data_IF_474098625455
#
_entry.id   IF_474098625455
#
_cell.length_a   1.000
_cell.length_b   1.000
_cell.length_c   1.000
_cell.angle_alpha   90.00
_cell.angle_beta   90.00
_cell.angle_gamma   90.00
#
_symmetry.space_group_name_H-M   'P 1'
#
loop_
_entity.id
_entity.type
_entity.pdbx_description
1 polymer ?
#
# COMPACT_ATOMS: atom_id res chain seq x y z
N UNK A 1 -25.72 26.99 11.63
CA UNK A 1 -24.65 26.65 13.51
C UNK A 1 -25.66 27.32 14.34
N UNK A 2 -25.99 26.14 14.98
CA UNK A 2 -26.89 25.98 16.48
C UNK A 2 -25.76 26.71 17.46
N UNK A 3 -25.73 27.33 18.59
CA UNK A 3 -24.97 27.34 19.60
C UNK A 3 -23.56 26.51 19.63
N UNK A 4 -24.28 25.77 20.18
CA UNK A 4 -23.83 24.12 20.88
C UNK A 4 -22.51 24.25 19.34
N UNK A 5 -22.62 24.04 18.46
CA UNK A 5 -21.84 24.10 17.32
C UNK A 5 -20.89 24.85 17.28
N UNK A 6 -20.93 25.86 17.68
CA UNK A 6 -20.20 27.17 17.31
C UNK A 6 -19.41 26.74 18.77
N UNK A 7 -19.40 26.78 19.87
CA UNK A 7 -18.97 26.13 21.36
C UNK A 7 -17.62 25.28 20.85
N UNK A 8 -17.96 24.59 20.04
CA UNK A 8 -17.47 23.19 19.76
C UNK A 8 -16.42 23.35 18.92
N UNK A 9 -16.12 24.34 17.91
CA UNK A 9 -15.40 24.22 16.76
C UNK A 9 -14.33 25.43 17.65
N UNK A 10 -14.58 26.40 18.46
CA UNK A 10 -13.61 27.29 19.18
C UNK A 10 -13.08 26.20 20.11
N UNK A 11 -13.83 25.44 20.97
CA UNK A 11 -12.80 24.60 21.71
C UNK A 11 -11.61 24.07 21.26
N UNK A 12 -12.30 23.20 20.17
CA UNK A 12 -11.51 22.58 19.14
C UNK A 12 -9.94 23.65 18.55
N UNK A 13 -10.18 24.92 18.23
CA UNK A 13 -9.14 25.69 17.97
C UNK A 13 -8.85 26.05 19.05
N UNK A 14 -8.75 26.03 19.82
CA UNK A 14 -8.18 26.72 21.50
C UNK A 14 -7.13 25.61 21.63
N UNK A 15 -7.99 24.36 21.96
CA UNK A 15 -7.18 23.00 22.17
C UNK A 15 -5.74 22.96 21.03
N UNK A 16 -5.92 22.46 19.49
CA UNK A 16 -5.21 23.04 18.35
C UNK A 16 -4.08 23.68 18.44
N UNK A 17 -4.38 25.00 18.33
CA UNK A 17 -3.66 26.10 18.01
C UNK A 17 -3.30 26.80 19.42
N UNK A 18 -3.99 26.36 20.36
CA UNK A 18 -3.71 27.63 21.78
C UNK A 18 -4.18 29.00 21.54
N UNK A 19 -3.48 29.92 22.52
CA UNK A 19 -4.53 31.42 21.99
C UNK A 19 -3.88 32.10 20.25
N UNK A 20 -3.32 31.35 19.89
CA UNK A 20 -2.90 32.22 18.26
C UNK A 20 -3.90 31.48 17.43
N UNK A 21 -5.33 30.62 18.00
CA UNK A 21 -6.14 30.51 16.97
C UNK A 21 -7.29 31.31 16.66
N UNK A 22 -7.59 32.26 17.22
CA UNK A 22 -8.19 33.80 16.55
C UNK A 22 -7.12 34.50 15.12
N UNK A 23 -5.93 34.81 15.66
CA UNK A 23 -5.34 35.33 14.13
C UNK A 23 -5.10 34.04 13.30
N UNK A 24 -5.21 32.71 13.42
CA UNK A 24 -4.89 31.43 12.40
C UNK A 24 -6.37 31.67 11.64
N UNK A 25 -7.79 31.99 12.30
CA UNK A 25 -8.58 32.26 11.77
C UNK A 25 -8.83 33.29 10.50
N UNK A 26 -8.17 34.44 11.00
CA UNK A 26 -7.96 35.77 10.53
C UNK A 26 -7.52 35.28 8.87
N UNK A 27 -6.10 34.50 9.38
CA UNK A 27 -5.11 34.47 8.19
C UNK A 27 -5.66 33.54 7.27
N UNK A 28 -6.65 32.32 7.75
CA UNK A 28 -6.66 31.30 6.78
C UNK A 28 -8.62 31.60 6.55
N UNK A 29 -9.41 32.28 6.65
CA UNK A 29 -10.22 32.38 6.48
C UNK A 29 -11.47 31.19 6.91
N UNK A 30 -12.90 31.91 7.18
CA UNK A 30 -13.29 30.77 7.75
C UNK A 30 -13.86 29.53 7.24
N UNK A 31 -14.25 29.72 6.02
CA UNK A 31 -14.06 28.30 5.27
C UNK A 31 -13.33 27.20 4.64
N UNK A 32 -11.63 27.99 4.82
CA UNK A 32 -10.83 27.00 4.87
C UNK A 32 -10.26 25.90 6.33
N UNK A 33 -10.93 26.64 7.22
CA UNK A 33 -10.76 26.63 8.62
C UNK A 33 -11.78 25.38 8.77
N UNK A 34 -12.83 25.68 8.44
CA UNK A 34 -14.22 24.68 8.72
C UNK A 34 -14.29 23.28 7.54
N UNK A 35 -12.69 23.19 6.80
CA UNK A 35 -12.57 22.35 5.82
C UNK A 35 -11.39 21.38 6.79
N UNK A 36 -10.46 22.57 7.28
CA UNK A 36 -9.27 21.74 7.74
C UNK A 36 -10.13 20.93 9.28
N UNK A 37 -10.59 21.58 9.96
CA UNK A 37 -11.31 21.25 11.27
C UNK A 37 -12.54 20.13 11.06
N UNK A 38 -12.97 20.41 9.94
CA UNK A 38 -14.01 19.10 9.72
C UNK A 38 -13.57 18.08 9.15
N UNK A 39 -13.32 17.93 8.51
CA UNK A 39 -12.11 16.87 7.91
C UNK A 39 -10.69 16.21 8.59
N UNK A 40 -10.73 15.90 9.57
CA UNK A 40 -10.05 15.09 10.40
C UNK A 40 -9.10 14.01 9.92
N UNK A 41 -9.97 13.41 9.17
CA UNK A 41 -9.13 12.29 8.40
C UNK A 41 -9.71 12.55 6.50
N UNK A 42 -8.90 12.36 6.25
CA UNK A 42 -9.01 12.74 4.79
C UNK A 42 -8.01 11.25 3.59
N UNK A 43 -8.09 10.72 2.73
CA UNK A 43 -7.61 10.09 1.91
C UNK A 43 -6.00 10.47 1.78
N UNK A 44 -5.44 11.09 2.69
CA UNK A 44 -4.03 11.33 2.86
C UNK A 44 -3.86 12.25 4.18
N UNK A 45 -2.97 11.27 4.87
CA UNK A 45 -2.77 12.13 6.08
C UNK A 45 -1.38 12.86 6.15
N UNK A 46 -0.71 13.48 7.14
CA UNK A 46 0.53 13.45 7.08
C UNK A 46 0.83 14.32 8.63
N UNK A 47 2.20 13.85 9.04
CA UNK A 47 2.12 14.73 10.38
C UNK A 47 3.21 14.88 10.75
N UNK A 48 3.95 16.44 10.41
CA UNK A 48 5.48 16.77 10.34
C UNK A 48 6.22 16.65 11.43
N UNK A 49 5.10 16.57 12.70
CA UNK A 49 5.66 16.05 14.18
C UNK A 49 5.03 15.23 14.32
N UNK A 50 5.78 13.70 15.32
CA UNK A 50 5.12 12.47 15.81
C UNK A 50 4.32 13.04 16.81
N UNK A 51 3.87 13.81 17.13
CA UNK A 51 2.76 14.37 18.74
C UNK A 51 3.61 13.58 19.85
N UNK A 52 3.01 14.09 21.18
CA UNK A 52 3.05 13.77 22.78
C UNK A 52 2.34 12.24 22.60
N UNK A 53 2.81 11.38 23.48
CA UNK A 53 3.29 10.24 23.86
C UNK A 53 3.58 8.84 22.69
N UNK A 54 3.42 7.85 23.70
CA UNK A 54 4.82 6.50 23.40
C UNK A 54 5.98 6.59 23.38
N UNK A 55 6.53 5.36 22.91
CA UNK A 55 7.89 5.44 23.08
C UNK A 55 8.42 5.61 22.27
N UNK A 56 8.85 7.17 21.25
CA UNK A 56 9.91 7.06 20.04
C UNK A 56 10.69 6.47 19.74
N UNK A 57 11.83 5.86 20.54
CA UNK A 57 13.16 5.08 20.84
C UNK A 57 12.54 3.79 20.34
N UNK A 58 11.06 3.03 20.46
CA UNK A 58 11.00 1.71 19.93
C UNK A 58 10.78 1.79 18.40
N UNK A 59 11.60 1.03 18.00
CA UNK A 59 11.29 0.96 16.23
C UNK A 59 10.04 0.48 15.86
N UNK A 60 9.69 0.64 14.73
CA UNK A 60 8.15 0.55 14.06
C UNK A 60 7.38 0.80 15.00
N UNK A 61 7.48 2.18 15.85
CA UNK A 61 6.14 2.75 16.18
C UNK A 61 5.51 3.49 15.87
N UNK A 62 3.98 3.61 15.70
CA UNK A 62 3.31 4.41 14.86
C UNK A 62 3.30 5.89 15.90
N UNK A 63 2.91 6.52 14.84
CA UNK A 63 2.69 8.28 15.13
C UNK A 63 1.61 7.95 16.60
N UNK A 64 1.63 8.80 17.25
CA UNK A 64 0.24 8.76 18.36
C UNK A 64 -0.87 9.92 17.34
N UNK A 65 -0.33 10.48 16.70
CA UNK A 65 -1.38 11.19 15.74
C UNK A 65 -2.44 10.31 14.77
N UNK A 66 -1.86 9.49 14.56
CA UNK A 66 -2.48 8.17 13.56
C UNK A 66 -3.70 7.82 14.50
N UNK A 67 -3.13 7.29 15.69
CA UNK A 67 -4.54 6.51 16.33
C UNK A 67 -5.36 7.79 16.64
N UNK A 68 -5.05 9.00 17.24
CA UNK A 68 -6.24 10.21 17.45
C UNK A 68 -6.88 10.44 16.67
N UNK A 69 -5.85 10.46 14.96
CA UNK A 69 -6.92 10.60 14.16
C UNK A 69 -8.38 9.51 13.62
N UNK A 70 -7.94 8.34 14.28
CA UNK A 70 -8.73 7.21 13.66
C UNK A 70 -9.63 6.83 14.63
N UNK A 71 -9.58 7.43 16.08
CA UNK A 71 -10.06 6.97 17.12
C UNK A 71 -11.03 8.21 16.89
N UNK A 72 -10.67 9.80 16.69
CA UNK A 72 -12.14 10.64 15.91
C UNK A 72 -12.45 10.43 14.81
N UNK A 73 -12.43 9.41 13.93
CA UNK A 73 -13.19 8.93 13.23
C UNK A 73 -14.13 7.99 13.80
N UNK A 74 -13.98 7.03 14.48
CA UNK A 74 -14.60 5.65 14.48
C UNK A 74 -15.65 6.07 15.29
N UNK A 75 -15.30 7.41 16.12
CA UNK A 75 -16.50 7.26 17.15
C UNK A 75 -16.88 8.49 17.76
N UNK A 76 -18.10 9.22 17.33
CA UNK A 76 -18.35 10.28 16.94
C UNK A 76 -18.94 10.36 18.90
N UNK A 77 -18.71 10.49 19.89
CA UNK A 77 -18.79 9.91 21.22
C UNK A 77 -17.64 9.97 21.56
N UNK A 78 -16.69 9.08 21.36
CA UNK A 78 -15.45 8.53 22.40
C UNK A 78 -14.34 9.34 21.97
N UNK A 79 -14.38 9.72 20.48
CA UNK A 79 -13.29 11.25 20.57
C UNK A 79 -13.40 12.14 21.25
N UNK A 80 -15.39 12.49 21.77
CA UNK A 80 -15.55 13.48 22.83
C UNK A 80 -14.73 13.31 24.03
N UNK A 81 -14.10 12.13 24.47
CA UNK A 81 -13.90 12.01 25.80
C UNK A 81 -12.33 11.70 25.58
N UNK A 82 -11.91 12.67 24.94
CA UNK A 82 -9.90 12.52 24.78
C UNK A 82 -9.97 12.03 26.06
N UNK A 83 -10.07 11.13 26.15
CA UNK A 83 -10.80 10.51 25.23
C UNK A 83 -10.91 9.09 26.48
N UNK A 84 -11.87 9.58 27.34
CA UNK A 84 -12.41 8.01 28.36
C UNK A 84 -12.99 7.29 27.01
N UNK A 85 -12.21 6.75 26.18
CA UNK A 85 -12.33 5.71 25.52
C UNK A 85 -11.92 4.78 26.25
N UNK A 86 -12.68 3.73 26.52
CA UNK A 86 -12.15 2.50 27.44
C UNK A 86 -11.27 1.73 26.36
N UNK A 87 -9.79 1.63 26.21
CA UNK A 87 -9.37 1.14 25.10
C UNK A 87 -8.78 -0.14 25.82
N UNK A 88 -8.70 -1.34 25.09
CA UNK A 88 -7.22 -2.58 25.61
C UNK A 88 -6.45 -2.84 24.77
N UNK A 89 -5.01 -2.66 24.96
CA UNK A 89 -3.98 -2.47 24.14
C UNK A 89 -3.46 -4.21 24.46
N UNK A 90 -2.95 -4.91 23.54
CA UNK A 90 -2.57 -6.36 23.64
C UNK A 90 -1.20 -6.64 22.78
N UNK A 91 -0.24 -7.12 22.97
CA UNK A 91 1.06 -7.24 22.77
C UNK A 91 1.61 -8.29 22.45
N UNK A 92 1.78 -9.18 22.38
CA UNK A 92 2.96 -10.23 21.99
C UNK A 92 4.13 -10.31 22.98
N UNK A 93 5.00 -9.15 23.10
CA UNK A 93 5.40 -8.95 24.02
C UNK A 93 5.23 -9.11 25.42
N UNK A 94 5.83 -9.91 26.22
CA UNK A 94 4.92 -10.29 28.08
C UNK A 94 4.95 -9.10 28.70
N UNK A 95 6.18 -8.35 28.59
CA UNK A 95 6.83 -7.17 29.05
C UNK A 95 6.18 -5.36 28.85
N UNK A 96 5.27 -5.45 27.66
CA UNK A 96 5.30 -4.15 26.81
C UNK A 96 5.22 -3.07 27.90
N UNK A 97 5.28 -1.71 26.94
CA UNK A 97 5.40 -0.31 28.63
C UNK A 97 3.72 0.24 28.78
N UNK A 98 2.82 -0.82 28.25
CA UNK A 98 1.71 -0.63 28.41
C UNK A 98 0.46 -1.73 27.27
N UNK A 99 -0.59 -1.71 28.30
CA UNK A 99 -1.73 -2.77 27.76
C UNK A 99 -1.33 -3.96 28.65
N UNK A 100 -1.72 -5.15 27.83
CA UNK A 100 -1.75 -6.65 28.49
C UNK A 100 -0.67 -6.81 27.14
N UNK A 101 0.23 -7.96 28.08
CA UNK A 101 1.47 -8.58 27.62
C UNK A 101 1.12 -9.74 27.45
N UNK A 102 1.79 -10.92 26.64
CA UNK A 102 2.03 -12.11 26.23
C UNK A 102 0.89 -12.33 25.61
N UNK A 103 -0.19 -11.87 25.01
CA UNK A 103 -1.44 -11.97 23.65
C UNK A 103 -1.09 -12.47 22.90
N UNK A 104 -1.03 -13.26 22.48
CA UNK A 104 -0.77 -14.26 20.92
C UNK A 104 -2.05 -13.65 19.93
N UNK A 105 -1.79 -13.14 19.15
CA UNK A 105 -2.95 -12.94 17.89
C UNK A 105 -3.45 -14.10 17.32
N UNK A 106 -2.23 -14.77 17.20
CA UNK A 106 -2.89 -16.12 16.05
C UNK A 106 -3.66 -17.38 17.03
N UNK A 107 -3.62 -16.96 18.24
CA UNK A 107 -4.26 -17.95 19.86
C UNK A 107 -5.13 -17.46 20.58
N UNK A 108 -4.98 -16.54 21.05
CA UNK A 108 -5.56 -16.30 21.96
C UNK A 108 -6.91 -15.16 21.28
N UNK A 109 -7.45 -15.25 21.90
CA UNK A 109 -9.47 -14.84 21.78
C UNK A 109 -9.50 -13.23 22.23
N UNK A 110 -10.22 -12.60 21.82
CA UNK A 110 -10.76 -11.18 21.54
C UNK A 110 -11.45 -11.29 22.68
N UNK A 111 -11.80 -11.20 23.69
CA UNK A 111 -13.20 -11.55 25.13
C UNK A 111 -14.24 -10.69 24.87
N UNK A 112 -13.45 -9.27 24.28
CA UNK A 112 -14.26 -8.07 23.80
C UNK A 112 -14.94 -8.06 23.05
N UNK A 113 -16.43 -7.58 22.22
CA UNK A 113 -17.19 -6.96 21.05
C UNK A 113 -16.27 -5.31 21.08
N UNK A 114 -15.69 -5.01 20.11
CA UNK A 114 -15.33 -3.69 20.18
C UNK A 114 -15.98 -2.81 19.28
N UNK A 115 -15.77 -1.57 19.58
CA UNK A 115 -16.43 -0.72 18.39
C UNK A 115 -15.41 -0.16 17.21
N UNK A 116 -14.62 -0.43 17.70
CA UNK A 116 -13.09 -0.09 16.53
C UNK A 116 -12.20 -0.88 17.19
N UNK A 117 -11.32 -1.91 16.25
CA UNK A 117 -10.35 -2.43 16.12
C UNK A 117 -8.88 -1.88 15.47
N UNK A 118 -8.06 -1.33 15.93
CA UNK A 118 -6.91 -0.46 15.50
C UNK A 118 -5.57 -1.85 15.42
N UNK A 119 -5.22 -2.52 14.05
CA UNK A 119 -4.42 -3.42 13.98
C UNK A 119 -2.73 -2.62 13.33
N UNK A 120 -1.70 -2.52 14.01
CA UNK A 120 -0.74 -2.04 13.47
C UNK A 120 0.20 -3.25 13.60
N UNK A 121 0.34 -4.01 12.59
CA UNK A 121 1.53 -5.33 12.47
C UNK A 121 3.03 -4.95 11.90
N UNK A 122 3.72 -5.89 12.50
CA UNK A 122 5.14 -6.10 12.07
C UNK A 122 5.46 -5.70 10.36
N UNK A 123 6.05 -5.96 10.12
CA UNK A 123 6.30 -5.44 8.65
C UNK A 123 7.03 -6.45 7.88
N UNK A 124 6.51 -7.77 7.83
CA UNK A 124 7.65 -9.41 7.85
C UNK A 124 8.53 -9.05 8.71
N UNK A 125 9.52 -9.42 8.01
CA UNK A 125 10.86 -9.39 8.76
C UNK A 125 11.92 -8.09 8.47
N UNK A 126 11.57 -7.07 8.12
CA UNK A 126 12.09 -5.48 8.15
C UNK A 126 12.63 -5.28 9.69
N UNK A 127 11.85 -5.51 10.57
CA UNK A 127 12.18 -5.02 12.26
C UNK A 127 11.87 -6.83 12.71
N UNK A 128 12.85 -7.42 13.14
CA UNK A 128 12.97 -8.76 14.25
C UNK A 128 11.95 -8.52 15.56
N UNK A 129 11.39 -8.64 16.41
CA UNK A 129 10.66 -8.10 17.48
C UNK A 129 11.42 -8.94 18.60
N UNK A 130 10.39 -10.39 18.43
CA UNK A 130 11.26 -11.48 19.98
C UNK A 130 12.57 -11.69 19.09
N UNK A 131 13.25 -11.96 20.63
CA UNK A 131 14.47 -12.23 20.50
C UNK A 131 15.68 -11.32 20.55
N UNK A 132 14.68 -10.12 19.57
CA UNK A 132 15.96 -9.03 18.99
C UNK A 132 15.50 -7.56 19.96
N UNK A 133 14.60 -7.46 19.94
CA UNK A 133 13.69 -6.02 20.78
C UNK A 133 13.41 -6.32 22.42
N UNK A 134 12.97 -7.92 22.13
CA UNK A 134 12.14 -8.46 24.03
C UNK A 134 12.41 -9.95 23.71
N UNK A 135 12.86 -10.22 25.06
CA UNK A 135 12.40 -11.68 25.17
C UNK A 135 13.77 -12.79 24.28
N UNK A 136 13.30 -13.78 24.25
CA UNK A 136 13.62 -15.00 23.18
C UNK A 136 12.58 -15.26 22.02
N UNK A 137 13.47 -15.42 21.13
CA UNK A 137 12.49 -15.70 19.52
C UNK A 137 11.18 -16.55 19.72
N UNK A 138 10.09 -16.33 19.67
CA UNK A 138 8.77 -16.49 19.75
C UNK A 138 8.41 -17.27 18.07
N UNK A 139 7.82 -18.54 18.21
CA UNK A 139 7.18 -19.09 17.17
C UNK A 139 6.22 -18.49 16.78
N UNK A 140 5.22 -17.74 17.21
CA UNK A 140 4.04 -16.90 16.58
C UNK A 140 4.30 -15.25 16.20
N UNK A 141 5.53 -15.08 16.69
CA UNK A 141 6.08 -13.55 16.02
C UNK A 141 5.77 -13.48 14.46
N UNK A 142 4.76 -12.85 14.02
CA UNK A 142 4.87 -12.21 12.36
C UNK A 142 6.68 -11.90 11.96
N UNK A 143 7.07 -11.25 12.46
CA UNK A 143 8.66 -10.64 12.16
C UNK A 143 9.07 -12.15 11.72
N UNK A 144 9.11 -12.94 12.27
CA UNK A 144 9.75 -14.47 12.00
C UNK A 144 9.30 -15.00 11.13
N UNK A 145 8.28 -14.57 10.43
CA UNK A 145 7.87 -15.89 9.08
C UNK A 145 8.62 -16.26 8.35
N UNK A 146 9.08 -17.23 8.03
CA UNK A 146 10.27 -18.11 7.04
C UNK A 146 10.00 -17.04 5.58
N UNK A 147 8.77 -16.64 4.98
CA UNK A 147 8.33 -16.43 4.09
C UNK A 147 7.63 -15.48 4.10
N UNK A 148 7.56 -14.50 2.86
CA UNK A 148 6.42 -12.97 2.66
C UNK A 148 5.13 -13.88 2.52
N UNK A 149 4.73 -15.26 1.78
CA UNK A 149 3.32 -15.64 2.21
C UNK A 149 3.25 -16.24 2.92
N UNK A 150 4.06 -17.02 3.75
CA UNK A 150 3.45 -17.49 5.46
C UNK A 150 3.29 -16.16 6.16
N UNK A 151 3.54 -15.00 6.25
CA UNK A 151 3.18 -13.96 6.88
C UNK A 151 1.88 -13.17 6.67
N UNK A 152 1.73 -13.37 5.31
CA UNK A 152 0.19 -12.83 4.76
C UNK A 152 -0.65 -13.46 5.09
N UNK A 153 -0.69 -15.02 5.00
CA UNK A 153 -1.40 -15.78 5.53
C UNK A 153 -2.01 -15.74 7.04
N UNK A 154 -1.12 -15.94 7.72
CA UNK A 154 -0.88 -15.44 8.83
C UNK A 154 -1.64 -14.09 9.45
N UNK A 155 -1.40 -13.15 8.70
CA UNK A 155 -1.73 -11.62 9.25
C UNK A 155 -3.46 -12.20 8.40
N UNK A 156 -3.80 -12.71 7.57
CA UNK A 156 -4.66 -12.58 6.78
C UNK A 156 -6.07 -13.27 7.97
N UNK A 157 -5.68 -14.25 8.73
CA UNK A 157 -6.17 -15.26 9.39
C UNK A 157 -6.60 -14.27 10.57
N UNK A 158 -5.52 -13.44 11.22
CA UNK A 158 -5.79 -12.45 12.21
C UNK A 158 -6.59 -11.43 11.79
N UNK A 159 -6.54 -10.61 10.66
CA UNK A 159 -7.49 -9.83 10.35
C UNK A 159 -9.17 -10.41 10.43
N UNK A 160 -9.33 -11.59 9.51
CA UNK A 160 -10.58 -12.44 9.96
C UNK A 160 -11.04 -12.52 11.48
N UNK A 161 -10.07 -13.07 12.22
CA UNK A 161 -10.57 -13.25 13.41
C UNK A 161 -10.91 -11.41 14.21
N UNK A 162 -9.96 -10.72 14.06
CA UNK A 162 -10.08 -9.49 14.51
C UNK A 162 -11.37 -8.60 14.30
N UNK A 163 -11.78 -8.84 12.69
CA UNK A 163 -13.14 -8.03 12.11
C UNK A 163 -13.99 -9.02 12.83
N UNK A 164 -13.68 -10.73 13.22
CA UNK A 164 -15.20 -10.82 13.59
C UNK A 164 -15.72 -10.79 14.99
N UNK A 165 -14.75 -10.11 15.53
CA UNK A 165 -14.71 -9.68 17.11
C UNK A 165 -15.56 -8.16 17.25
N UNK A 166 -15.48 -7.47 15.97
CA UNK A 166 -16.45 -5.77 16.27
C UNK A 166 -17.58 -6.73 16.56
N UNK A 167 -17.93 -5.53 17.04
CA UNK A 167 -19.54 -5.02 16.65
C UNK A 167 -20.10 -5.26 15.58
N UNK A 168 -21.57 -5.11 15.71
CA UNK A 168 -22.18 -4.70 14.26
C UNK A 168 -22.05 -3.02 13.96
N UNK A 169 -21.88 -2.28 12.75
CA UNK A 169 -21.52 -1.18 12.66
C UNK A 169 -20.12 -0.50 13.24
N UNK A 170 -19.32 -1.59 13.89
CA UNK A 170 -17.95 -1.83 13.86
C UNK A 170 -16.53 -0.81 13.31
N UNK A 171 -15.46 -1.02 13.21
CA UNK A 171 -14.33 -0.75 11.99
C UNK A 171 -13.16 -1.50 12.48
N UNK A 172 -12.59 -1.85 11.48
CA UNK A 172 -11.23 -2.17 11.39
C UNK A 172 -10.17 -1.36 10.69
N UNK A 173 -8.96 -1.04 11.39
CA UNK A 173 -8.22 0.02 10.50
C UNK A 173 -6.96 -0.60 11.05
N UNK A 174 -6.55 -1.19 9.56
CA UNK A 174 -4.92 -1.44 9.33
C UNK A 174 -3.90 -0.94 8.93
N UNK A 175 -3.06 -0.49 9.72
CA UNK A 175 -1.62 0.54 9.04
C UNK A 175 -1.19 -0.33 8.72
N UNK A 176 -0.51 0.07 7.55
CA UNK A 176 0.62 -1.40 6.82
C UNK A 176 1.25 -0.52 5.82
N UNK A 177 2.63 -1.23 5.38
CA UNK A 177 3.70 -0.51 4.56
C UNK A 177 4.22 -1.25 3.68
N UNK A 178 4.25 -0.57 2.23
CA UNK A 178 5.23 -1.74 1.58
C UNK A 178 6.78 -1.67 1.70
N UNK A 179 7.09 -2.93 1.73
CA UNK A 179 8.57 -3.36 1.78
C UNK A 179 9.16 -3.68 0.64
N UNK A 180 10.59 -3.41 0.69
CA UNK A 180 11.68 -3.56 0.21
C UNK A 180 12.76 -4.83 0.59
N UNK A 181 12.63 -5.58 0.29
CA UNK A 181 13.83 -6.57 0.67
C UNK A 181 14.62 -7.37 -0.63
N UNK A 182 15.96 -6.94 -0.35
CA UNK A 182 16.87 -8.72 -1.17
C UNK A 182 16.37 -8.22 -2.93
N UNK A 183 15.60 -6.92 -2.99
CA UNK A 183 15.51 -6.50 -4.32
C UNK A 183 13.97 -6.94 -5.01
N UNK A 184 13.42 -7.29 -3.83
CA UNK A 184 11.94 -7.65 -4.38
C UNK A 184 10.93 -6.37 -3.44
N UNK A 185 10.03 -6.67 -4.35
CA UNK A 185 9.33 -5.29 -3.47
C UNK A 185 7.73 -5.87 -3.29
N UNK A 186 7.59 -5.96 -2.10
CA UNK A 186 6.15 -6.29 -1.09
C UNK A 186 5.24 -5.16 -1.14
N UNK A 187 3.91 -5.32 -1.73
CA UNK A 187 3.03 -4.39 -1.23
C UNK A 187 2.02 -4.61 -0.22
N UNK A 188 2.03 -4.68 1.12
CA UNK A 188 1.35 -5.62 2.01
C UNK A 188 -0.29 -4.98 1.63
N UNK A 189 -0.33 -3.49 1.10
CA UNK A 189 -1.55 -3.10 1.48
C UNK A 189 -2.85 -3.40 0.47
N UNK A 190 -1.96 -4.68 -1.18
CA UNK A 190 -2.46 -5.40 -2.03
C UNK A 190 -2.53 -6.41 -1.41
N UNK A 191 -1.98 -7.05 -0.23
CA UNK A 191 -1.58 -8.59 -0.12
C UNK A 191 -3.12 -8.87 0.59
N UNK A 192 -2.86 -8.10 1.54
CA UNK A 192 -4.62 -8.18 2.96
C UNK A 192 -5.45 -8.72 1.78
N UNK A 193 -6.01 -9.48 2.48
CA UNK A 193 -7.50 -9.80 2.53
C UNK A 193 -8.02 -8.48 2.79
N UNK A 194 -9.60 -8.32 2.11
CA UNK A 194 -10.32 -7.55 2.11
C UNK A 194 -11.94 -7.88 2.87
N UNK A 195 -12.00 -7.67 4.21
CA UNK A 195 -13.04 -8.05 5.32
C UNK A 195 -13.88 -6.75 5.19
N UNK A 196 -15.45 -7.28 5.12
CA UNK A 196 -16.86 -6.20 5.10
C UNK A 196 -16.13 -5.58 3.83
N UNK A 197 -16.80 -4.16 4.42
CA UNK A 197 -16.64 -3.33 3.32
C UNK A 197 -15.88 -2.26 3.69
N UNK A 198 -14.16 -2.15 2.23
CA UNK A 198 -13.89 -0.55 2.77
C UNK A 198 -14.47 0.28 2.15
N UNK A 199 -14.64 1.00 3.63
CA UNK A 199 -14.68 2.59 3.78
C UNK A 199 -13.92 3.44 3.48
N UNK A 200 -12.57 3.29 4.17
CA UNK A 200 -11.70 4.34 3.42
C UNK A 200 -10.52 3.33 3.16
N UNK A 201 -9.44 3.84 2.15
CA UNK A 201 -8.04 3.85 1.98
C UNK A 201 -7.40 5.25 2.26
N UNK A 202 -6.13 5.50 2.52
CA UNK A 202 -5.77 6.22 3.21
C UNK A 202 -4.35 6.32 3.32
N UNK A 203 -3.72 7.07 2.38
CA UNK A 203 -1.90 7.31 2.52
C UNK A 203 -1.74 8.38 3.85
N UNK A 204 -0.72 7.81 4.31
CA UNK A 204 -0.09 8.38 5.10
C UNK A 204 1.73 8.49 4.42
N UNK A 205 1.69 9.69 4.77
CA UNK A 205 3.04 10.35 4.50
C UNK A 205 4.33 9.93 5.75
N UNK A 206 5.31 9.78 5.37
CA UNK A 206 6.26 9.98 6.15
C UNK A 206 7.29 10.60 6.45
N UNK A 207 7.48 11.73 7.43
CA UNK A 207 8.45 12.24 7.94
C UNK A 207 9.50 11.94 8.06
N UNK A 208 11.25 12.20 7.96
CA UNK A 208 12.32 12.00 8.39
C UNK A 208 12.09 10.46 8.45
N UNK A 209 11.79 9.48 7.56
CA UNK A 209 12.23 7.83 7.65
C UNK A 209 13.38 7.94 6.78
N UNK A 210 13.77 6.35 7.29
CA UNK A 210 15.39 6.35 6.93
C UNK A 210 15.44 5.46 5.56
N UNK A 211 14.53 5.72 4.55
CA UNK A 211 14.66 5.46 3.60
C UNK A 211 14.55 6.48 2.80
N UNK A 212 14.30 7.56 3.18
CA UNK A 212 14.37 9.16 2.85
C UNK A 212 15.43 9.83 2.90
N UNK A 213 16.29 9.33 4.41
CA UNK A 213 17.26 10.06 4.74
C UNK A 213 19.10 9.57 3.93
N UNK A 214 18.62 8.52 3.29
CA UNK A 214 19.78 7.44 2.77
C UNK A 214 19.78 8.10 1.26
N UNK A 215 21.23 7.88 1.02
CA UNK A 215 22.19 7.90 -0.13
C UNK A 215 21.71 6.71 -0.86
N UNK A 216 21.75 6.64 -2.11
CA UNK A 216 21.47 5.44 -2.96
C UNK A 216 22.63 6.02 -4.15
N UNK A 217 23.42 4.54 -4.27
CA UNK A 217 24.30 4.66 -5.94
C UNK A 217 24.07 4.62 -6.75
N UNK A 218 22.64 4.33 -6.88
CA UNK A 218 21.49 3.80 -8.30
C UNK A 218 20.51 4.38 -7.75
N UNK A 219 20.16 4.80 -9.54
CA UNK A 219 18.19 5.43 -9.20
C UNK A 219 17.55 5.10 -8.54
N UNK A 220 17.41 5.00 -7.62
CA UNK A 220 15.88 4.35 -6.51
C UNK A 220 14.55 5.53 -5.96
N UNK A 221 13.65 4.22 -5.94
CA UNK A 221 12.52 5.58 -5.08
C UNK A 221 12.32 4.57 -3.69
N UNK A 222 12.10 5.73 -2.76
CA UNK A 222 12.55 5.57 -1.40
C UNK A 222 10.76 5.84 -1.30
N UNK A 223 10.86 4.15 -0.39
CA UNK A 223 9.51 4.06 0.13
C UNK A 223 9.09 5.17 1.13
N UNK A 224 7.89 6.14 1.22
CA UNK A 224 7.85 7.45 2.13
C UNK A 224 6.77 6.99 2.49
N UNK A 225 5.70 5.89 2.62
CA UNK A 225 4.67 6.02 2.78
C UNK A 225 3.99 4.75 3.38
N UNK A 226 3.29 5.26 4.37
CA UNK A 226 2.31 3.72 4.96
C UNK A 226 0.99 4.25 4.01
N UNK A 227 -0.26 3.03 4.98
CA UNK A 227 -1.72 2.89 4.28
C UNK A 227 -2.73 2.61 5.46
N UNK A 228 -3.13 3.18 5.43
CA UNK A 228 -4.48 2.79 6.50
C UNK A 228 -5.59 2.43 5.48
N UNK A 229 -6.25 1.42 6.16
CA UNK A 229 -7.23 0.63 5.33
C UNK A 229 -8.26 0.84 6.64
N UNK A 230 -9.53 1.15 5.96
CA UNK A 230 -10.54 0.96 7.14
C UNK A 230 -11.58 0.50 6.60
N UNK A 231 -12.31 -0.97 7.16
CA UNK A 231 -13.09 -1.83 6.89
C UNK A 231 -14.40 -1.48 8.21
N UNK A 232 -15.26 -1.47 7.63
CA UNK A 232 -16.64 -1.28 8.16
C UNK A 232 -17.93 -2.88 8.57
N UNK A 233 -17.89 -3.13 9.24
CA UNK A 233 -18.88 -4.19 9.69
C UNK A 233 -20.41 -4.20 9.60
N UNK A 234 -20.76 -4.19 8.56
CA UNK A 234 -22.50 -3.46 8.30
C UNK A 234 -23.47 -4.55 8.90
N UNK A 235 -22.94 -6.17 8.70
CA UNK A 235 -23.73 -7.36 9.54
C UNK A 235 -22.71 -7.54 10.58
N UNK A 236 -23.90 -8.31 11.77
CA UNK A 236 -22.88 -8.70 12.84
C UNK A 236 -22.70 -10.59 12.04
N UNK A 237 -23.23 -11.15 11.68
CA UNK A 237 -23.21 -12.43 11.08
C UNK A 237 -22.75 -12.63 9.58
N UNK A 238 -22.88 -11.90 8.86
CA UNK A 238 -22.38 -12.09 7.40
C UNK A 238 -21.75 -11.02 7.03
N UNK A 239 -20.48 -10.96 6.08
CA UNK A 239 -19.53 -10.05 5.90
C UNK A 239 -19.09 -10.82 4.76
N UNK A 240 -19.01 -9.84 3.53
CA UNK A 240 -18.35 -10.57 2.27
C UNK A 240 -16.47 -10.22 2.83
N UNK A 241 -15.98 -11.12 2.75
CA UNK A 241 -14.12 -11.20 2.13
C UNK A 241 -13.89 -11.55 1.08
N UNK A 242 -12.52 -10.50 0.64
CA UNK A 242 -11.97 -10.82 -0.89
C UNK A 242 -10.63 -11.79 -0.76
N UNK A 243 -10.32 -12.91 -1.02
CA UNK A 243 -8.92 -13.15 -0.67
C UNK A 243 -8.39 -12.93 -2.67
N UNK A 244 -7.24 -11.77 -2.75
CA UNK A 244 -6.45 -11.81 -3.74
C UNK A 244 -5.94 -13.48 -4.14
N UNK A 245 -5.84 -13.84 -5.54
CA UNK A 245 -5.52 -14.72 -5.89
C UNK A 245 -4.49 -14.25 -7.28
N UNK A 246 -3.12 -14.33 -7.13
CA UNK A 246 -2.35 -14.35 -8.24
C UNK A 246 -1.99 -15.23 -9.05
N UNK A 247 -2.06 -15.24 -10.42
CA UNK A 247 -1.52 -16.55 -11.34
C UNK A 247 -0.74 -15.30 -12.09
N UNK A 248 0.56 -16.23 -12.46
CA UNK A 248 1.51 -15.62 -13.48
C UNK A 248 0.77 -16.54 -14.83
N UNK A 249 0.98 -15.67 -16.13
CA UNK A 249 0.74 -15.93 -17.36
C UNK A 249 1.73 -15.42 -18.06
N UNK A 250 2.49 -16.21 -18.60
CA UNK A 250 3.61 -16.06 -19.74
C UNK A 250 3.12 -16.07 -21.47
N UNK A 251 2.90 -14.84 -21.39
CA UNK A 251 2.29 -14.49 -22.23
C UNK A 251 3.42 -14.53 -24.28
N UNK A 252 3.20 -15.47 -24.41
CA UNK A 252 4.67 -15.16 -25.80
C UNK A 252 3.80 -13.89 -26.80
N UNK A 253 4.73 -14.00 -27.69
CA UNK A 253 4.03 -12.91 -28.60
C UNK A 253 3.63 -13.07 -29.55
N UNK A 254 2.90 -14.81 -29.79
CA UNK A 254 2.32 -15.23 -30.68
C UNK A 254 0.34 -14.95 -29.94
N UNK A 255 0.69 -15.02 -28.65
CA UNK A 255 -0.93 -14.96 -28.20
C UNK A 255 -1.37 -13.62 -27.34
N UNK A 256 -0.58 -12.42 -27.81
CA UNK A 256 -0.89 -11.27 -27.44
C UNK A 256 -1.76 -10.80 -28.57
N UNK A 257 -3.43 -10.43 -28.52
CA UNK A 257 -4.09 -9.87 -29.46
C UNK A 257 -3.63 -8.79 -30.14
N UNK A 258 -3.83 -8.44 -31.39
CA UNK A 258 -3.78 -6.82 -31.45
C UNK A 258 -2.60 -6.65 -31.61
N UNK A 259 -1.17 -7.52 -31.34
CA UNK A 259 -0.03 -6.69 -32.03
C UNK A 259 0.01 -5.99 -33.82
N UNK A 260 0.44 -5.26 -33.94
CA UNK A 260 0.66 -4.32 -34.89
C UNK A 260 1.74 -5.01 -35.25
N UNK A 261 2.11 -5.01 -36.76
CA UNK A 261 3.19 -5.54 -37.49
C UNK A 261 4.47 -4.80 -37.49
N UNK A 262 4.41 -3.44 -36.48
CA UNK A 262 5.71 -2.87 -36.15
C UNK A 262 5.89 -3.09 -34.66
N UNK A 263 4.80 -3.82 -33.81
CA UNK A 263 5.23 -3.99 -32.56
C UNK A 263 5.79 -5.52 -32.39
N UNK A 264 5.25 -6.30 -33.59
CA UNK A 264 6.02 -7.77 -33.85
C UNK A 264 7.07 -7.91 -34.50
N UNK A 265 7.43 -6.87 -35.34
CA UNK A 265 9.03 -6.92 -35.55
C UNK A 265 9.69 -6.57 -35.02
N UNK A 266 9.39 -5.13 -34.10
CA UNK A 266 10.42 -5.08 -32.92
C UNK A 266 10.23 -6.00 -32.11
N UNK A 267 9.46 -6.86 -31.67
CA UNK A 267 10.13 -7.87 -30.55
C UNK A 267 10.39 -9.08 -31.13
N UNK A 268 10.82 -9.53 -32.29
CA UNK A 268 11.00 -9.94 -33.06
C UNK A 268 12.70 -10.09 -33.33
N UNK A 269 12.99 -8.53 -33.35
CA UNK A 269 14.60 -7.74 -33.56
C UNK A 269 14.99 -7.72 -32.61
N UNK A 270 14.64 -7.47 -31.32
CA UNK A 270 14.69 -7.76 -30.02
C UNK A 270 15.28 -8.95 -29.39
N UNK A 271 14.66 -10.28 -30.04
CA UNK A 271 15.36 -11.60 -29.59
C UNK A 271 16.54 -11.33 -30.32
N UNK A 272 16.47 -11.18 -32.06
CA UNK A 272 17.76 -11.21 -32.66
C UNK A 272 18.87 -10.08 -32.16
N UNK A 273 18.86 -9.82 -31.07
CA UNK A 273 19.97 -8.34 -30.16
C UNK A 273 19.61 -7.33 -30.96
N UNK A 274 18.45 -6.89 -31.53
CA UNK A 274 18.45 -5.48 -32.18
C UNK A 274 18.40 -5.37 -33.44
N UNK A 275 19.28 -6.30 -34.50
CA UNK A 275 19.57 -6.19 -35.61
C UNK A 275 19.93 -7.51 -36.57
N UNK A 276 18.95 -7.81 -37.83
CA UNK A 276 18.26 -8.77 -38.00
C UNK A 276 18.05 -8.58 -39.95
N UNK A 277 18.46 -9.77 -40.71
CA UNK A 277 17.94 -9.33 -42.07
C UNK A 277 16.55 -9.71 -42.05
N UNK A 278 15.82 -8.96 -43.32
CA UNK A 278 14.71 -9.10 -43.39
C UNK A 278 13.98 -10.46 -43.80
N UNK A 279 14.77 -10.98 -44.54
CA UNK A 279 14.39 -12.55 -44.43
C UNK A 279 14.65 -13.60 -43.18
N UNK A 280 15.06 -13.34 -42.36
CA UNK A 280 14.84 -13.79 -41.18
C UNK A 280 14.15 -13.75 -40.21
N UNK A 281 13.76 -12.54 -40.09
CA UNK A 281 12.57 -11.96 -39.94
C UNK A 281 10.95 -12.31 -40.25
N UNK A 282 11.63 -12.98 -41.59
CA UNK A 282 10.52 -13.33 -42.43
C UNK A 282 10.20 -15.09 -41.92
N UNK A 283 11.70 -15.33 -41.81
CA UNK A 283 11.29 -16.97 -41.26
C UNK A 283 10.64 -17.08 -39.78
N UNK A 284 11.14 -16.11 -39.03
CA UNK A 284 10.94 -16.56 -37.51
C UNK A 284 9.07 -16.11 -37.61
N UNK A 285 8.79 -15.30 -38.57
CA UNK A 285 7.41 -14.99 -38.46
C UNK A 285 6.76 -15.69 -38.93
N UNK A 286 7.06 -16.60 -39.90
CA UNK A 286 5.91 -17.37 -40.79
C UNK A 286 5.36 -18.29 -40.05
N UNK A 287 5.52 -19.03 -38.51
CA UNK A 287 4.81 -19.71 -37.85
C UNK A 287 3.84 -18.76 -37.07
N UNK A 288 3.79 -17.41 -37.33
CA UNK A 288 2.72 -16.45 -36.23
C UNK A 288 1.78 -16.26 -36.74
N UNK A 289 0.63 -16.51 -36.22
CA UNK A 289 -1.07 -16.38 -36.71
C UNK A 289 -1.22 -15.31 -37.20
N UNK A 290 -0.48 -13.88 -37.34
CA UNK A 290 -0.24 -13.20 -38.09
C UNK A 290 -0.18 -13.28 -39.81
N UNK A 291 1.03 -13.64 -39.61
CA UNK A 291 1.67 -13.99 -41.10
C UNK A 291 0.68 -15.17 -41.81
N UNK A 292 0.49 -16.32 -40.83
CA UNK A 292 -0.62 -17.09 -41.31
C UNK A 292 -2.03 -16.86 -42.32
N UNK A 293 -1.91 -15.87 -41.50
CA UNK A 293 -3.43 -15.24 -42.64
C UNK A 293 -2.89 -13.96 -43.24
N UNK A 294 -2.07 -13.57 -43.87
CA UNK A 294 -1.28 -12.67 -45.01
C UNK A 294 -0.65 -13.46 -45.75
N UNK A 295 -0.95 -13.97 -46.52
CA UNK A 295 -0.17 -14.24 -47.81
C UNK A 295 1.34 -13.50 -48.34
N UNK A 296 1.21 -11.87 -47.81
CA UNK A 296 1.71 -11.23 -48.41
C UNK A 296 2.51 -10.69 -47.42
N UNK A 297 2.66 -11.49 -45.89
CA UNK A 297 3.44 -11.27 -45.08
C UNK A 297 5.03 -10.72 -45.04
N UNK A 298 6.02 -11.01 -46.09
CA UNK A 298 7.49 -10.76 -45.53
C UNK A 298 7.17 -9.79 -47.17
N UNK A 299 6.51 -9.30 -47.30
CA UNK A 299 6.30 -7.47 -48.23
C UNK A 299 5.60 -6.66 -47.13
N UNK A 300 5.07 -7.14 -46.05
CA UNK A 300 4.36 -6.42 -45.15
C UNK A 300 5.70 -6.29 -44.14
N UNK A 301 6.22 -6.95 -43.80
CA UNK A 301 7.38 -7.01 -43.20
C UNK A 301 8.15 -5.93 -43.09
N UNK A 302 8.71 -5.52 -45.19
CA UNK A 302 9.60 -4.74 -45.53
C UNK A 302 8.74 -3.59 -45.89
N UNK A 303 7.52 -3.46 -46.04
CA UNK A 303 7.18 -2.20 -46.17
C UNK A 303 6.91 -1.23 -44.41
N UNK A 304 6.68 -2.14 -43.36
CA UNK A 304 6.77 -1.90 -42.06
C UNK A 304 8.24 -1.10 -41.71
N UNK A 305 9.53 -1.77 -42.29
CA UNK A 305 10.58 -1.53 -42.10
C UNK A 305 10.57 0.03 -42.58
N UNK A 306 10.34 0.31 -43.82
CA UNK A 306 10.02 1.45 -44.69
C UNK A 306 8.99 2.69 -44.13
N UNK A 307 8.35 2.24 -43.75
CA UNK A 307 7.42 3.38 -42.71
C UNK A 307 7.59 3.58 -41.61
N UNK A 308 8.75 2.87 -40.94
CA UNK A 308 9.05 3.09 -39.92
C UNK A 308 10.65 3.91 -39.72
N UNK A 309 11.44 4.74 -40.35
CA UNK A 309 12.97 4.80 -40.77
C UNK A 309 13.58 5.60 -39.57
N UNK A 310 12.39 5.93 -38.97
CA UNK A 310 13.07 6.27 -37.14
C UNK A 310 13.56 5.48 -35.97
N UNK A 311 12.85 4.20 -36.57
CA UNK A 311 12.82 3.54 -35.53
C UNK A 311 13.77 2.25 -36.02
N UNK A 312 13.93 2.00 -37.51
CA UNK A 312 14.57 0.78 -38.68
C UNK A 312 15.55 1.26 -39.02
N UNK A 313 17.29 1.34 -38.61
CA UNK A 313 17.82 1.67 -39.41
C UNK A 313 18.44 1.01 -40.25
N UNK A 314 18.41 1.19 -41.74
CA UNK A 314 18.76 0.22 -42.46
C UNK A 314 21.00 0.55 -42.42
N UNK A 315 20.96 -0.98 -42.45
CA UNK A 315 22.45 -1.24 -42.66
C UNK A 315 23.07 -2.18 -43.68
N UNK A 316 22.22 -2.18 -45.32
CA UNK A 316 22.36 -2.81 -46.55
C UNK A 316 22.61 -3.61 -46.29
N UNK A 317 22.55 -4.60 -47.54
CA UNK A 317 22.29 -5.96 -47.93
C UNK A 317 20.96 -6.56 -46.95
N UNK A 318 19.97 -5.96 -46.90
CA UNK A 318 18.86 -6.30 -46.57
C UNK A 318 19.11 -6.22 -44.69
N UNK A 319 20.05 -5.82 -44.27
CA UNK A 319 19.93 -5.47 -42.65
C UNK A 319 19.43 -4.05 -42.48
N UNK A 320 18.59 -4.59 -41.00
CA UNK A 320 18.16 -3.80 -40.03
C UNK A 320 18.73 -3.45 -38.88
N UNK A 321 18.55 -2.00 -38.18
CA UNK A 321 18.60 -2.58 -36.60
C UNK A 321 17.66 -1.52 -36.01
N UNK A 322 17.30 -1.68 -35.03
CA UNK A 322 16.63 -1.01 -33.79
C UNK A 322 17.80 0.35 -33.82
N UNK A 323 16.96 1.35 -33.28
CA UNK A 323 17.40 2.37 -33.10
C UNK A 323 17.13 2.56 -31.62
N UNK A 324 17.83 2.15 -30.91
CA UNK A 324 17.12 2.53 -29.45
C UNK A 324 17.77 4.23 -28.60
N UNK A 325 17.94 4.78 -29.53
CA UNK A 325 17.64 6.45 -29.00
C UNK A 325 16.55 7.25 -29.53
N UNK A 326 15.49 6.59 -29.94
CA UNK A 326 14.23 6.84 -30.09
C UNK A 326 13.33 6.00 -29.76
N UNK A 327 13.54 5.13 -28.36
CA UNK A 327 12.87 4.72 -27.79
C UNK A 327 12.01 4.80 -26.60
#
# INVERSE_FOLDING_TARGET
>A
MSFPEQDRAVQILEKEFGPRWKQIVQELGTKELRQRVGKELTSFMAFPERGSGGNNKWRGNCSPEVVRAILRYGTSQAAAQSLGVRSLLYDLNPAPACGIGGWDALRDEVDDSADLIFLHPPYHNLIPYSGNMWGTPHKDDLSRCSSYPEFVEKLNYIVQKLFMALRRDGRLAILVGDIRTKGSFYSMQHDLMRVGQMEAFIVKGQYNCVSDTRSYKKPFIPVVTEYLLLFHKQDALFFPFAVRRETTVDLRKEDIPGLTWHHLIRLTMEELSGRAKLSDLGDRLAAHPKAKKNPHFRDRIRATAYEHPGQYISCGNGFYALNYAVA
#
